data_IF_119219176586
#
_entry.id   IF_119219176586
#
_cell.length_a   1.000
_cell.length_b   1.000
_cell.length_c   1.000
_cell.angle_alpha   90.00
_cell.angle_beta   90.00
_cell.angle_gamma   90.00
#
_symmetry.space_group_name_H-M   'P 1'
#
loop_
_entity.id
_entity.type
_entity.pdbx_description
1 polymer ?
#
# COMPACT_ATOMS: atom_id res chain seq x y z
N UNK A 1 -3.16 -61.91 3.09
CA UNK A 1 -2.82 -60.60 4.21
C UNK A 1 -1.49 -60.01 3.39
N UNK A 2 -1.24 -60.05 1.86
CA UNK A 2 -0.35 -59.23 1.71
C UNK A 2 -0.43 -58.51 0.77
N UNK A 3 -1.43 -58.08 0.15
CA UNK A 3 -1.99 -56.96 -0.91
C UNK A 3 -2.52 -55.39 0.09
N UNK A 4 -2.45 -55.75 0.85
CA UNK A 4 -2.57 -54.30 1.68
C UNK A 4 -1.91 -53.38 1.92
N UNK A 5 -0.14 -54.09 2.51
CA UNK A 5 1.22 -53.06 2.84
C UNK A 5 1.37 -52.58 1.80
N UNK A 6 1.47 -53.06 -0.16
CA UNK A 6 1.63 -52.22 -0.72
C UNK A 6 1.24 -51.39 -1.12
N UNK A 7 -0.42 -51.19 -0.73
CA UNK A 7 -1.00 -49.85 -1.26
C UNK A 7 -0.60 -48.51 -0.49
N UNK A 8 -0.50 -49.21 1.16
CA UNK A 8 -0.14 -48.08 2.30
C UNK A 8 1.51 -47.20 1.58
N UNK A 9 2.38 -48.08 1.48
CA UNK A 9 3.61 -48.12 0.98
C UNK A 9 3.56 -46.94 -0.07
N UNK A 10 2.76 -47.45 -1.62
CA UNK A 10 2.61 -46.22 -2.53
C UNK A 10 2.33 -44.98 -2.24
N UNK A 11 1.13 -44.97 -1.52
CA UNK A 11 0.21 -43.78 -0.72
C UNK A 11 1.29 -42.87 -0.11
N UNK A 12 2.14 -43.23 1.11
CA UNK A 12 2.67 -42.77 1.57
C UNK A 12 3.98 -42.37 1.04
N UNK A 13 4.78 -42.76 -0.25
CA UNK A 13 5.44 -42.49 -1.10
C UNK A 13 5.32 -41.26 -1.83
N UNK A 14 4.07 -41.32 -2.74
CA UNK A 14 3.21 -40.38 -3.31
C UNK A 14 2.99 -39.15 -2.30
N UNK A 15 2.41 -39.00 -1.04
CA UNK A 15 2.26 -37.56 -0.51
C UNK A 15 3.67 -37.28 -0.26
N UNK A 16 4.59 -38.12 0.30
CA UNK A 16 6.32 -37.56 0.22
C UNK A 16 6.57 -37.06 -1.03
N UNK A 17 6.28 -37.41 -2.05
CA UNK A 17 7.24 -36.74 -3.23
C UNK A 17 5.97 -35.52 -3.61
N UNK A 18 4.75 -35.64 -2.97
CA UNK A 18 3.98 -34.85 -3.47
C UNK A 18 4.66 -33.19 -2.91
N UNK A 19 4.93 -33.41 -0.99
CA UNK A 19 5.00 -32.52 -0.47
C UNK A 19 6.83 -32.31 -0.25
N UNK A 20 7.63 -32.96 -1.26
CA UNK A 20 8.54 -32.51 -2.00
C UNK A 20 8.45 -31.69 -3.15
N UNK A 21 7.77 -31.80 -3.59
CA UNK A 21 7.28 -30.98 -4.75
C UNK A 21 6.87 -29.61 -4.51
N UNK A 22 6.16 -29.54 -3.80
CA UNK A 22 5.63 -28.36 -3.04
C UNK A 22 6.19 -27.51 -2.02
N UNK A 23 7.46 -28.01 -1.27
CA UNK A 23 8.61 -27.57 -0.93
C UNK A 23 9.50 -27.09 -1.88
N UNK A 24 10.14 -28.01 -3.27
CA UNK A 24 10.90 -27.42 -4.05
C UNK A 24 10.35 -26.38 -4.75
N UNK A 25 8.98 -26.50 -4.95
CA UNK A 25 8.12 -25.51 -5.71
C UNK A 25 8.23 -23.85 -4.69
N UNK A 26 7.51 -24.11 -3.32
CA UNK A 26 8.22 -23.11 -2.31
C UNK A 26 9.56 -22.71 -2.39
N UNK A 27 11.03 -23.56 -2.15
CA UNK A 27 11.76 -23.27 -2.31
C UNK A 27 12.51 -22.43 -3.47
N UNK A 28 12.06 -23.15 -4.98
CA UNK A 28 12.46 -21.84 -6.33
C UNK A 28 11.70 -20.46 -6.14
N UNK A 29 10.47 -20.33 -5.62
CA UNK A 29 9.81 -18.93 -4.95
C UNK A 29 11.07 -18.18 -4.46
N UNK A 30 12.04 -19.04 -3.41
CA UNK A 30 12.36 -18.48 -2.08
C UNK A 30 14.38 -18.23 -2.70
N UNK A 31 14.40 -18.57 -4.20
CA UNK A 31 15.83 -18.16 -4.60
C UNK A 31 16.25 -17.05 -5.34
N UNK A 32 16.12 -15.79 -4.27
CA UNK A 32 17.01 -14.51 -4.42
C UNK A 32 15.98 -14.14 -6.03
N UNK A 33 15.00 -13.49 -5.47
CA UNK A 33 14.22 -12.47 -6.11
C UNK A 33 14.63 -10.70 -5.51
N UNK A 34 15.06 -10.58 -6.33
CA UNK A 34 15.44 -8.98 -5.92
C UNK A 34 14.71 -7.89 -5.43
N UNK A 35 13.49 -8.58 -5.64
CA UNK A 35 12.19 -7.87 -5.61
C UNK A 35 11.73 -7.93 -7.52
N UNK A 36 12.51 -7.75 -8.31
CA UNK A 36 12.79 -7.10 -9.64
C UNK A 36 12.58 -8.65 -10.24
N UNK A 37 12.28 -9.83 -10.29
CA UNK A 37 12.78 -10.98 -11.17
C UNK A 37 11.39 -11.24 -12.14
N UNK A 38 10.48 -10.49 -11.81
CA UNK A 38 9.27 -10.61 -12.66
C UNK A 38 8.58 -8.73 -13.37
N UNK A 39 9.35 -8.19 -12.77
CA UNK A 39 8.82 -6.59 -12.97
C UNK A 39 9.40 -5.98 -14.52
N UNK A 40 10.07 -6.33 -15.16
CA UNK A 40 10.48 -6.15 -16.78
C UNK A 40 9.46 -6.73 -17.64
N UNK A 41 9.00 -7.71 -17.05
CA UNK A 41 7.86 -8.21 -18.21
C UNK A 41 6.38 -7.96 -17.99
N UNK A 42 6.15 -7.27 -17.32
CA UNK A 42 5.06 -6.80 -17.10
C UNK A 42 5.24 -5.58 -18.11
N UNK A 43 4.12 -5.48 -18.80
CA UNK A 43 4.03 -4.13 -20.16
C UNK A 43 2.63 -3.18 -20.02
N UNK A 44 1.42 -3.69 -19.36
CA UNK A 44 0.05 -2.96 -19.13
C UNK A 44 -0.21 -3.06 -17.17
N UNK A 45 -0.10 -1.95 -17.28
CA UNK A 45 -0.45 -1.27 -15.95
C UNK A 45 -1.73 -0.38 -15.87
N UNK A 46 -2.43 0.02 -14.30
CA UNK A 46 -3.42 0.85 -14.05
C UNK A 46 -2.80 1.32 -12.79
N UNK A 47 -2.91 2.74 -12.93
CA UNK A 47 -2.78 3.68 -11.76
C UNK A 47 -3.93 4.09 -11.48
N UNK A 48 -4.26 4.13 -10.09
CA UNK A 48 -5.65 4.42 -9.64
C UNK A 48 -5.26 5.40 -8.66
N UNK A 49 -6.10 6.79 -8.30
CA UNK A 49 -5.80 7.47 -7.77
C UNK A 49 -7.72 7.59 -7.27
N UNK A 50 -7.62 7.10 -6.06
CA UNK A 50 -8.59 6.93 -4.93
C UNK A 50 -8.60 7.75 -3.67
N UNK A 51 -9.14 8.83 -3.73
CA UNK A 51 -8.95 9.95 -2.75
C UNK A 51 -10.05 10.61 -2.78
N UNK A 52 -10.66 10.99 -1.10
CA UNK A 52 -11.50 11.53 -0.88
C UNK A 52 -11.24 13.15 -1.02
N UNK A 53 -12.63 13.75 -1.66
CA UNK A 53 -12.88 14.84 -2.16
C UNK A 53 -12.39 15.38 -3.54
N UNK A 54 -11.88 14.18 -4.68
CA UNK A 54 -10.92 14.03 -5.30
C UNK A 54 -11.78 13.30 -6.41
N UNK A 55 -12.26 12.11 -6.13
CA UNK A 55 -12.53 11.07 -6.46
C UNK A 55 -14.20 11.50 -6.98
N UNK A 56 -14.64 10.97 -7.79
CA UNK A 56 -16.28 11.21 -8.33
C UNK A 56 -16.94 9.73 -8.41
N UNK A 57 -18.24 9.71 -8.23
CA UNK A 57 -19.11 8.62 -7.69
C UNK A 57 -19.37 8.50 -8.97
N UNK A 58 -20.23 7.76 -9.44
CA UNK A 58 -20.80 7.29 -10.89
C UNK A 58 -21.75 8.20 -11.62
N UNK A 59 -22.11 8.88 -10.61
CA UNK A 59 -22.98 10.23 -11.21
C UNK A 59 -22.48 10.99 -11.36
N UNK A 60 -21.13 11.21 -11.20
CA UNK A 60 -20.29 12.49 -11.65
C UNK A 60 -19.78 13.14 -10.56
N UNK A 61 -20.22 13.14 -9.47
CA UNK A 61 -20.49 14.05 -8.00
C UNK A 61 -19.12 13.36 -7.02
N UNK A 62 -17.98 14.58 -6.69
CA UNK A 62 -17.24 14.46 -5.83
C UNK A 62 -17.48 13.92 -4.24
N UNK A 63 -16.90 12.61 -3.56
CA UNK A 63 -17.53 12.09 -2.49
C UNK A 63 -16.27 12.98 -1.65
N UNK A 64 -16.57 13.54 -0.91
CA UNK A 64 -16.14 14.02 0.26
C UNK A 64 -15.35 13.08 1.61
N UNK A 65 -16.66 12.36 1.79
CA UNK A 65 -16.48 11.45 2.83
C UNK A 65 -15.13 10.40 2.83
N UNK A 66 -14.65 9.98 3.55
CA UNK A 66 -13.50 9.04 2.87
C UNK A 66 -13.88 7.66 3.13
N UNK A 67 -15.20 7.62 4.16
CA UNK A 67 -16.16 5.99 5.00
C UNK A 67 -17.00 5.66 3.72
N UNK A 68 -17.42 7.03 3.14
CA UNK A 68 -18.70 6.63 2.05
C UNK A 68 -18.01 6.24 1.00
N UNK A 69 -16.66 6.91 1.09
CA UNK A 69 -15.87 6.62 -0.51
C UNK A 69 -15.74 5.17 -0.38
N UNK A 70 -15.07 4.70 0.52
CA UNK A 70 -14.09 3.47 0.79
C UNK A 70 -15.10 2.62 1.16
N UNK A 71 -16.82 2.44 1.49
CA UNK A 71 -17.80 1.92 0.99
C UNK A 71 -18.71 1.51 0.15
N UNK A 72 -17.99 2.27 -0.61
CA UNK A 72 -19.03 2.28 -1.83
C UNK A 72 -17.81 1.92 -3.35
N UNK A 73 -16.48 1.25 -2.84
CA UNK A 73 -15.48 0.76 -3.83
C UNK A 73 -15.84 -0.93 -3.74
N UNK A 74 -16.32 -1.73 -4.91
CA UNK A 74 -16.47 -2.68 -5.48
C UNK A 74 -15.03 -3.74 -6.09
N UNK A 75 -14.37 -3.95 -4.95
CA UNK A 75 -12.98 -4.51 -4.57
C UNK A 75 -13.48 -5.61 -6.20
N UNK A 76 -14.67 -6.26 -5.96
CA UNK A 76 -14.68 -7.75 -6.33
C UNK A 76 -15.02 -7.59 -8.61
N UNK A 77 -15.57 -6.31 -8.74
CA UNK A 77 -16.01 -5.58 -9.97
C UNK A 77 -14.42 -5.11 -10.44
N UNK A 78 -13.79 -4.48 -9.58
CA UNK A 78 -12.94 -3.64 -9.72
C UNK A 78 -11.74 -4.90 -10.43
N UNK A 79 -11.88 -5.76 -9.85
CA UNK A 79 -10.74 -6.74 -9.90
C UNK A 79 -11.02 -7.78 -11.18
N UNK A 80 -12.50 -7.76 -11.28
CA UNK A 80 -12.71 -8.60 -12.65
C UNK A 80 -12.84 -7.69 -13.81
N UNK A 81 -12.52 -6.12 -14.28
CA UNK A 81 -12.47 -5.38 -14.74
C UNK A 81 -11.03 -5.01 -15.43
N UNK A 82 -10.19 -5.28 -14.26
CA UNK A 82 -8.76 -5.67 -14.63
C UNK A 82 -8.28 -6.51 -15.74
N UNK A 83 -8.95 -7.82 -15.10
CA UNK A 83 -8.37 -8.80 -15.50
C UNK A 83 -9.43 -8.85 -16.88
N UNK A 84 -10.75 -8.45 -17.29
CA UNK A 84 -11.16 -8.56 -18.85
C UNK A 84 -9.98 -7.32 -19.42
N UNK A 85 -9.60 -6.55 -18.93
CA UNK A 85 -9.10 -5.63 -19.48
C UNK A 85 -7.54 -6.06 -19.56
N UNK A 86 -7.00 -7.07 -19.52
CA UNK A 86 -5.42 -7.86 -19.46
C UNK A 86 -4.63 -6.94 -18.92
N UNK A 87 -5.19 -6.05 -18.00
CA UNK A 87 -4.10 -5.60 -16.54
C UNK A 87 -3.25 -6.33 -16.14
N UNK A 88 -1.91 -5.89 -16.46
CA UNK A 88 -1.01 -6.99 -15.45
C UNK A 88 -0.44 -6.57 -14.08
N UNK A 89 -0.41 -5.24 -13.41
CA UNK A 89 -0.37 -5.19 -12.55
C UNK A 89 -1.10 -3.65 -12.16
N UNK A 90 -1.21 -3.49 -10.85
CA UNK A 90 -2.13 -2.23 -10.24
C UNK A 90 -1.51 -1.50 -9.70
N UNK A 91 -0.95 0.34 -9.74
CA UNK A 91 -0.76 0.45 -8.60
C UNK A 91 -2.03 1.72 -8.38
N UNK A 92 -2.03 1.08 -6.84
CA UNK A 92 -3.39 1.56 -6.11
C UNK A 92 -3.23 2.56 -4.89
N UNK A 93 -3.77 3.61 -5.04
CA UNK A 93 -3.52 4.47 -3.53
C UNK A 93 -3.88 3.50 -2.38
N UNK A 94 -2.85 3.92 -1.57
CA UNK A 94 -3.08 3.42 -0.21
C UNK A 94 -3.67 4.43 0.97
N UNK A 95 -2.22 6.01 0.44
CA UNK A 95 -2.99 7.26 0.54
C UNK A 95 -2.78 8.12 -0.67
N UNK A 96 -2.96 9.46 0.10
CA UNK A 96 -2.67 11.08 -0.98
C UNK A 96 -2.92 11.86 -0.32
N UNK A 97 -3.87 12.76 -0.69
CA UNK A 97 -4.62 13.84 -0.05
C UNK A 97 -4.42 13.88 1.60
N UNK A 98 -4.33 15.06 2.17
CA UNK A 98 -4.69 14.68 3.39
C UNK A 98 -4.16 13.18 4.19
N UNK A 99 -2.98 12.81 3.32
CA UNK A 99 -2.68 11.27 4.06
C UNK A 99 -3.51 10.59 4.67
N UNK A 100 -5.24 10.43 4.15
CA UNK A 100 -6.23 9.32 4.38
C UNK A 100 -5.71 8.30 4.09
N UNK A 101 -5.62 7.25 5.60
CA UNK A 101 -5.24 5.64 4.45
C UNK A 101 -6.73 5.11 5.01
N UNK A 102 -6.30 4.23 3.34
CA UNK A 102 -7.91 3.67 2.71
C UNK A 102 -7.84 2.15 3.96
N UNK A 103 -7.54 2.61 4.96
CA UNK A 103 -7.66 0.96 5.99
C UNK A 103 -8.00 1.28 7.27
N UNK A 104 -8.87 0.55 8.64
CA UNK A 104 -8.76 1.44 9.98
C UNK A 104 -7.50 1.15 10.37
N UNK A 105 -6.61 2.29 10.30
CA UNK A 105 -4.67 2.35 10.72
C UNK A 105 -5.46 2.45 12.59
N UNK A 106 -4.12 1.95 13.42
CA UNK A 106 -4.63 2.01 14.29
C UNK A 106 -3.54 3.09 14.95
N UNK A 107 -2.49 3.42 14.09
CA UNK A 107 -1.46 4.34 13.95
C UNK A 107 -1.85 5.82 14.13
N UNK A 108 -2.86 5.89 12.91
CA UNK A 108 -3.27 7.31 12.80
C UNK A 108 -3.93 7.70 14.32
N UNK A 109 -5.01 6.68 14.34
CA UNK A 109 -5.41 7.07 15.94
C UNK A 109 -4.41 7.28 17.04
N UNK A 110 -3.39 6.18 17.32
CA UNK A 110 -2.17 6.65 17.79
C UNK A 110 -1.32 8.22 18.02
N UNK A 111 -0.99 8.83 16.99
CA UNK A 111 -0.89 9.96 16.40
C UNK A 111 -2.30 11.11 16.63
N UNK A 112 -3.18 11.01 17.06
CA UNK A 112 -4.60 11.60 17.30
C UNK A 112 -5.49 11.91 16.10
N UNK A 113 -4.79 11.50 14.94
CA UNK A 113 -5.65 12.07 13.74
C UNK A 113 -6.79 10.53 13.49
N UNK A 114 -7.89 10.54 13.93
CA UNK A 114 -9.10 9.99 13.84
C UNK A 114 -9.75 10.13 12.38
N UNK A 115 -9.56 11.28 11.89
CA UNK A 115 -10.20 11.40 10.25
C UNK A 115 -9.54 11.23 9.43
N UNK A 116 -8.31 10.71 9.42
CA UNK A 116 -7.01 10.10 8.42
C UNK A 116 -7.12 9.25 8.24
N UNK A 117 -8.00 8.10 8.39
CA UNK A 117 -8.25 6.82 8.19
C UNK A 117 -9.57 6.67 8.19
N UNK A 118 -10.42 5.46 7.37
CA UNK A 118 -11.56 4.80 6.68
C UNK A 118 -11.85 3.59 8.03
N UNK A 119 -12.57 3.28 8.19
CA UNK A 119 -13.12 2.12 8.82
C UNK A 119 -13.11 0.80 8.56
N UNK A 120 -13.37 0.88 7.01
CA UNK A 120 -13.21 -0.61 6.31
C UNK A 120 -12.06 -0.58 6.07
N UNK A 121 -11.44 -1.91 5.76
CA UNK A 121 -10.24 -2.65 5.77
C UNK A 121 -10.52 -2.68 3.43
N UNK A 122 -10.56 -1.73 2.89
CA UNK A 122 -10.17 -1.41 1.52
C UNK A 122 -9.49 -1.68 1.18
N UNK A 123 -8.33 -1.51 1.59
CA UNK A 123 -6.41 -2.02 0.62
C UNK A 123 -6.87 -3.37 0.84
N UNK A 124 -6.95 -4.03 1.93
CA UNK A 124 -7.16 -5.30 2.29
C UNK A 124 -8.17 -6.07 0.90
N UNK A 125 -9.22 -5.61 1.05
CA UNK A 125 -10.00 -6.17 -0.01
C UNK A 125 -10.11 -6.06 -1.36
N UNK A 126 -9.47 -4.80 -1.73
CA UNK A 126 -8.70 -4.45 -3.33
C UNK A 126 -7.77 -6.07 -3.28
N UNK A 127 -6.58 -6.12 -1.97
CA UNK A 127 -5.38 -7.03 -2.29
C UNK A 127 -6.47 -8.55 -2.77
N UNK A 128 -7.10 -8.40 -1.70
CA UNK A 128 -7.71 -10.21 -1.91
C UNK A 128 -8.44 -10.13 -3.32
N UNK A 129 -9.09 -9.36 -3.57
CA UNK A 129 -9.89 -9.30 -5.04
C UNK A 129 -9.28 -9.72 -5.92
N UNK A 130 -7.96 -8.28 -6.05
CA UNK A 130 -6.85 -7.97 -7.41
C UNK A 130 -6.25 -9.67 -7.39
N UNK A 131 -5.08 -10.04 -6.02
CA UNK A 131 -4.29 -10.85 -5.66
C UNK A 131 -5.28 -12.30 -6.35
N UNK A 132 -6.29 -12.55 -6.24
CA UNK A 132 -7.18 -13.14 -6.99
C UNK A 132 -7.18 -13.66 -8.32
N UNK A 133 -7.09 -12.74 -8.93
CA UNK A 133 -6.83 -12.53 -10.66
C UNK A 133 -5.72 -12.58 -10.84
N UNK A 134 -4.76 -12.56 -10.33
CA UNK A 134 -3.01 -12.79 -10.80
C UNK A 134 -2.59 -11.47 -11.18
N UNK A 135 -3.06 -10.81 -10.93
CA UNK A 135 -2.78 -9.28 -10.94
C UNK A 135 -1.90 -9.10 -9.99
N UNK A 136 -0.67 -8.24 -10.16
CA UNK A 136 0.98 -8.09 -9.60
C UNK A 136 0.07 -6.76 -8.76
N UNK A 137 0.40 -6.40 -7.62
CA UNK A 137 -0.04 -5.11 -6.52
C UNK A 137 0.93 -4.43 -6.28
N UNK A 138 1.14 -3.03 -6.35
CA UNK A 138 1.89 -2.39 -5.96
C UNK A 138 0.47 -1.23 -5.60
N UNK A 139 1.24 -0.50 -3.75
CA UNK A 139 0.48 0.43 -3.48
C UNK A 139 1.09 1.89 -3.86
N UNK A 140 0.69 2.79 -4.12
CA UNK A 140 0.86 4.34 -4.09
C UNK A 140 0.99 4.59 -2.93
N UNK A 141 1.77 5.08 -2.33
CA UNK A 141 1.94 6.59 -0.95
C UNK A 141 2.36 7.72 -1.22
N UNK A 142 2.08 8.87 -0.85
CA UNK A 142 2.44 10.28 -0.69
C UNK A 142 2.87 10.26 0.56
N UNK A 143 4.39 10.12 0.77
CA UNK A 143 5.25 10.09 2.35
C UNK A 143 5.22 11.70 2.87
N UNK A 144 4.84 12.14 2.25
CA UNK A 144 5.35 14.04 2.36
C UNK A 144 4.32 14.60 2.06
N UNK A 145 2.84 14.59 2.29
CA UNK A 145 2.13 15.34 2.08
C UNK A 145 1.56 15.45 3.39
N UNK A 146 2.27 16.55 4.20
CA UNK A 146 1.85 17.14 5.69
C UNK A 146 1.16 18.59 5.44
N UNK A 147 1.18 18.87 3.77
CA UNK A 147 1.02 20.37 3.57
C UNK A 147 -0.59 20.48 3.48
N UNK A 148 -1.51 19.10 3.78
CA UNK A 148 -2.96 19.08 3.30
C UNK A 148 -3.42 19.09 4.81
N UNK A 149 -2.34 18.86 5.65
CA UNK A 149 -3.28 18.88 7.31
C UNK A 149 -3.79 20.05 7.87
N UNK A 150 -4.74 19.57 8.63
CA UNK A 150 -4.95 21.43 9.51
C UNK A 150 -3.83 21.42 10.12
N UNK A 151 -4.18 22.79 10.72
CA UNK A 151 -2.51 23.50 12.09
C UNK A 151 -2.53 22.39 13.01
N UNK A 152 -3.18 21.76 13.42
CA UNK A 152 -3.67 20.90 14.81
C UNK A 152 -3.23 19.83 14.38
N UNK A 153 -3.43 18.80 12.90
CA UNK A 153 -2.37 18.27 12.74
C UNK A 153 -0.84 18.09 12.26
N UNK A 154 -0.62 19.08 11.69
CA UNK A 154 0.84 19.75 11.66
C UNK A 154 1.29 19.94 12.64
N UNK A 155 0.96 19.97 13.68
CA UNK A 155 1.82 20.00 14.99
C UNK A 155 1.78 18.97 15.76
N UNK A 156 0.84 17.47 15.08
CA UNK A 156 0.75 16.45 15.71
C UNK A 156 1.95 15.82 15.13
N UNK A 157 2.08 15.93 14.12
CA UNK A 157 3.43 15.05 13.06
C UNK A 157 4.63 15.29 12.85
N UNK A 158 4.51 16.65 13.40
CA UNK A 158 6.06 17.41 12.90
C UNK A 158 6.25 18.35 11.91
N UNK A 159 5.15 18.53 11.24
CA UNK A 159 4.94 18.95 9.73
C UNK A 159 5.42 20.73 9.92
N UNK A 160 4.75 21.34 11.07
CA UNK A 160 4.76 22.75 11.72
C UNK A 160 3.64 23.41 10.99
N UNK A 161 3.71 24.51 11.46
CA UNK A 161 2.75 25.50 11.32
C UNK A 161 3.09 26.70 10.17
N UNK A 162 4.28 27.04 10.17
CA UNK A 162 5.02 28.14 9.56
C UNK A 162 4.78 28.19 8.02
N UNK A 163 4.86 29.61 7.64
CA UNK A 163 4.81 29.19 5.76
C UNK A 163 6.18 28.81 5.62
N UNK A 164 5.93 28.35 4.83
CA UNK A 164 7.36 28.01 3.87
C UNK A 164 7.94 29.77 3.36
N UNK A 165 9.24 29.53 3.24
CA UNK A 165 9.91 30.98 2.82
C UNK A 165 9.57 31.20 1.95
N UNK A 166 9.64 30.53 0.66
CA UNK A 166 10.33 30.78 -0.97
C UNK A 166 8.62 30.96 -1.29
N UNK A 167 7.44 30.62 -0.79
CA UNK A 167 5.70 29.94 -1.13
C UNK A 167 5.85 28.78 -2.40
N UNK A 168 6.71 28.17 -1.75
CA UNK A 168 6.53 26.61 -2.34
C UNK A 168 5.59 25.54 -1.11
N UNK A 169 3.96 26.37 -0.95
CA UNK A 169 3.28 25.48 0.10
C UNK A 169 3.32 24.13 0.02
N UNK A 170 4.40 23.33 -0.89
CA UNK A 170 4.55 21.77 -0.16
C UNK A 170 5.56 21.65 0.32
N UNK A 171 6.65 22.76 0.83
CA UNK A 171 7.22 22.41 1.31
C UNK A 171 7.27 22.88 3.58
N UNK A 172 7.58 22.42 4.16
CA UNK A 172 7.18 22.93 5.62
C UNK A 172 8.23 24.09 5.72
N UNK A 173 7.56 24.75 6.64
CA UNK A 173 7.63 25.98 7.28
C UNK A 173 9.36 25.85 8.22
N UNK A 174 9.76 26.86 8.74
CA UNK A 174 10.67 27.28 9.56
C UNK A 174 10.47 26.30 10.75
N UNK A 175 9.60 25.84 11.55
CA UNK A 175 8.96 24.94 12.48
C UNK A 175 8.88 23.65 12.63
N UNK A 176 9.36 23.00 11.39
CA UNK A 176 9.38 21.80 10.68
C UNK A 176 10.49 20.73 11.86
N UNK A 177 9.23 20.29 12.45
CA UNK A 177 10.07 19.09 13.26
C UNK A 177 10.68 17.67 12.53
N UNK A 178 11.71 17.51 11.34
CA UNK A 178 11.91 16.43 10.48
C UNK A 178 11.78 15.20 11.56
N UNK A 179 12.62 14.69 12.42
CA UNK A 179 12.66 13.65 13.22
C UNK A 179 11.28 13.11 13.88
N UNK A 180 10.37 14.21 14.02
CA UNK A 180 9.47 14.02 14.72
C UNK A 180 8.18 13.53 13.49
N UNK A 181 8.73 14.33 12.36
CA UNK A 181 7.52 13.74 10.78
C UNK A 181 8.10 12.49 10.71
N UNK A 182 9.40 12.03 10.64
CA UNK A 182 9.78 10.65 10.33
C UNK A 182 9.42 9.66 10.95
N UNK A 183 9.20 9.78 12.19
CA UNK A 183 8.82 9.17 13.17
C UNK A 183 7.09 8.37 12.93
N UNK A 184 6.28 9.61 12.62
CA UNK A 184 5.11 9.71 12.11
C UNK A 184 4.77 8.48 10.72
N UNK A 185 5.73 9.37 9.81
CA UNK A 185 5.95 8.16 8.13
C UNK A 185 6.47 6.50 9.00
N UNK A 186 7.63 6.71 9.83
CA UNK A 186 7.94 5.22 9.86
C UNK A 186 6.91 4.08 10.51
N UNK A 187 5.79 4.90 11.50
CA UNK A 187 4.66 4.49 12.69
C UNK A 187 3.64 3.69 11.21
N UNK A 188 3.27 4.64 10.48
CA UNK A 188 2.44 4.57 9.53
C UNK A 188 2.55 3.87 8.61
N UNK A 189 3.86 3.64 8.18
CA UNK A 189 4.32 2.30 6.84
C UNK A 189 4.81 1.11 7.55
N UNK A 190 4.91 1.09 8.96
CA UNK A 190 5.34 0.20 9.98
C UNK A 190 4.39 -0.80 9.87
N UNK A 191 3.14 -0.25 9.92
CA UNK A 191 1.80 -0.50 10.11
C UNK A 191 0.87 -1.40 8.35
N UNK A 192 1.68 -0.40 7.38
CA UNK A 192 1.30 -0.73 6.10
C UNK A 192 2.13 -2.07 5.38
N UNK A 193 3.09 -2.05 6.10
CA UNK A 193 4.28 -3.31 6.02
C UNK A 193 3.39 -4.79 6.70
N UNK A 194 3.28 -4.41 7.74
CA UNK A 194 2.87 -5.12 8.72
C UNK A 194 1.42 -5.88 7.86
N UNK A 195 0.27 -5.48 7.68
CA UNK A 195 -0.80 -5.32 7.45
C UNK A 195 -0.74 -6.26 6.24
N UNK A 196 0.21 -5.52 5.21
CA UNK A 196 -0.35 -5.91 3.61
C UNK A 196 1.11 -6.15 3.18
N UNK A 197 2.46 -6.42 3.58
CA UNK A 197 3.80 -6.60 2.53
C UNK A 197 4.01 -7.72 2.35
N UNK A 198 3.53 -8.96 2.75
CA UNK A 198 3.98 -9.72 2.55
C UNK A 198 2.86 -10.23 1.43
N UNK A 199 1.79 -9.55 0.65
CA UNK A 199 0.58 -9.44 -0.15
C UNK A 199 0.95 -8.69 -1.62
N UNK A 200 1.84 -7.50 -1.42
CA UNK A 200 1.99 -6.70 -2.39
C UNK A 200 3.32 -6.97 -2.89
N UNK A 201 3.23 -6.53 -4.15
CA UNK A 201 4.27 -6.79 -5.05
C UNK A 201 5.62 -5.56 -4.89
N UNK A 202 5.24 -4.40 -4.52
CA UNK A 202 6.10 -3.14 -4.26
C UNK A 202 5.24 -2.28 -3.78
N UNK A 203 5.75 -0.85 -2.94
CA UNK A 203 5.23 0.45 -3.24
C UNK A 203 5.94 1.15 -4.26
N UNK A 204 5.09 2.32 -4.43
CA UNK A 204 5.56 3.49 -5.34
C UNK A 204 4.92 4.86 -4.82
N UNK A 205 6.10 5.13 -4.49
CA UNK A 205 6.29 6.28 -2.91
C UNK A 205 6.14 7.41 -4.46
N UNK A 206 5.22 8.20 -3.83
CA UNK A 206 5.43 9.73 -4.65
C UNK A 206 6.91 10.72 -4.33
N UNK A 207 7.61 11.41 -4.96
CA UNK A 207 8.31 12.29 -4.68
C UNK A 207 7.69 13.24 -4.38
N UNK A 208 6.20 13.85 -4.47
CA UNK A 208 5.44 14.95 -3.78
C UNK A 208 6.28 16.78 -4.32
N UNK A 209 7.81 16.39 -4.53
CA UNK A 209 8.29 17.74 -4.69
C UNK A 209 8.46 17.91 -6.10
N UNK A 210 8.28 18.88 -6.70
CA UNK A 210 8.86 19.43 -8.22
C UNK A 210 9.95 19.28 -8.08
N UNK A 211 10.67 19.52 -7.27
CA UNK A 211 12.48 19.39 -7.42
C UNK A 211 13.37 18.27 -7.14
N UNK A 212 12.44 17.28 -6.94
CA UNK A 212 13.31 15.91 -6.74
C UNK A 212 13.79 16.09 -5.64
N UNK A 213 13.58 16.66 -4.34
CA UNK A 213 14.16 16.85 -3.07
C UNK A 213 13.91 16.20 -1.92
N UNK A 214 12.52 15.58 -2.05
CA UNK A 214 11.82 14.91 -1.02
C UNK A 214 12.76 14.53 0.32
N UNK A 215 13.74 13.95 -0.12
CA UNK A 215 15.25 13.50 1.20
C UNK A 215 14.83 14.65 2.16
N UNK A 216 15.16 15.70 1.95
CA UNK A 216 15.30 16.71 2.28
C UNK A 216 13.83 16.55 4.08
N UNK A 217 12.53 16.03 3.14
CA UNK A 217 11.71 16.23 4.19
C UNK A 217 11.20 14.54 4.64
N UNK A 218 11.77 13.30 4.14
CA UNK A 218 11.48 12.16 3.92
C UNK A 218 13.22 11.77 4.29
N UNK A 219 13.14 10.99 5.53
CA UNK A 219 14.48 9.89 5.66
C UNK A 219 14.24 8.58 5.11
N UNK A 220 14.32 8.63 3.68
CA UNK A 220 14.55 7.46 2.98
C UNK A 220 15.50 6.64 3.27
N UNK A 221 16.62 6.55 3.52
CA UNK A 221 17.25 5.56 3.99
C UNK A 221 16.60 5.16 5.38
N UNK A 222 16.20 5.43 6.45
CA UNK A 222 15.72 5.00 7.29
C UNK A 222 14.03 4.28 7.09
N UNK A 223 13.43 4.64 6.18
CA UNK A 223 11.88 4.30 5.59
C UNK A 223 12.47 2.73 5.18
N UNK A 224 13.64 2.54 4.32
CA UNK A 224 14.18 1.63 3.60
C UNK A 224 14.63 0.01 4.74
N UNK A 225 14.90 0.81 5.83
CA UNK A 225 14.60 -0.48 6.63
C UNK A 225 13.17 -0.82 7.37
N UNK A 226 12.16 -0.49 7.02
CA UNK A 226 10.96 -0.89 7.25
C UNK A 226 10.20 -1.77 6.18
N UNK A 227 10.36 -1.04 5.04
CA UNK A 227 9.70 -1.56 4.21
C UNK A 227 10.55 -2.63 2.77
#
# INVERSE_FOLDING_TARGET
MMRSMTLVVQLCWLIALLMKCTDAQLQERVVSSNGMTNIPNLKYGLFVHLVPGLTVNHTGVVVDDANILANSFDADQFANDLAVADVQYVVFTSWHSKMVALWPSEKMLEWELPDHRVDRDLIGDMIAAVGNKGVRIYLYTHPRDGFEFTDADREKTGWGIDPPSNGETYNPGADFNRTKWNAFIEDIYGELMQRYGQEIDGLFMDEGSPQGDSETVVNYQQLRTII
#
